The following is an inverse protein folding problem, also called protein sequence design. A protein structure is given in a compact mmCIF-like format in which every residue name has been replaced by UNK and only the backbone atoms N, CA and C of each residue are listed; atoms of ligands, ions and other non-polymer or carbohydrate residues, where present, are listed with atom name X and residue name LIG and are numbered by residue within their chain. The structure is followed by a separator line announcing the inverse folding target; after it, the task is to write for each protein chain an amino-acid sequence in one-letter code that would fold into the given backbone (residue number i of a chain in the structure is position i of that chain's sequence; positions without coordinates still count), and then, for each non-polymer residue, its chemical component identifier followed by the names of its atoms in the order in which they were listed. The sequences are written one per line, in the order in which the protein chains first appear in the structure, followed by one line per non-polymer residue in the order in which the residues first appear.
data_IF_586726418808
#
_entry.id   IF_586726418808
#
_cell.length_a   1.000
_cell.length_b   1.000
_cell.length_c   1.000
_cell.angle_alpha   90.00
_cell.angle_beta   90.00
_cell.angle_gamma   90.00
#
_symmetry.space_group_name_H-M   'P 1'
#
loop_
_entity.id
_entity.type
_entity.pdbx_description
1 polymer ?
#
# COMPACT_ATOMS: atom_id res chain seq x y z
N UNK A 1 -36.22 2.47 -8.05
CA UNK A 1 -35.43 2.30 -6.96
C UNK A 1 -35.28 0.81 -6.18
N UNK A 2 -36.57 0.32 -6.36
CA UNK A 2 -37.10 -0.70 -5.21
C UNK A 2 -36.61 -2.40 -5.36
N UNK A 3 -35.49 -2.15 -6.79
CA UNK A 3 -35.02 -3.84 -7.27
C UNK A 3 -33.96 -3.79 -6.86
N UNK A 4 -32.52 -3.48 -6.37
CA UNK A 4 -31.50 -3.08 -5.86
C UNK A 4 -31.08 -3.79 -4.81
N UNK A 5 -32.24 -3.33 -3.51
CA UNK A 5 -32.17 -3.55 -2.04
C UNK A 5 -32.46 -4.91 -2.28
N UNK A 6 -33.30 -5.71 -2.30
CA UNK A 6 -34.16 -6.89 -2.74
C UNK A 6 -32.91 -7.88 -3.20
N UNK A 7 -32.24 -7.60 -3.97
CA UNK A 7 -30.97 -8.31 -4.88
C UNK A 7 -29.70 -8.33 -3.49
N UNK A 8 -29.31 -7.70 -2.88
CA UNK A 8 -28.74 -7.46 -2.02
C UNK A 8 -28.71 -8.08 -0.92
N UNK A 9 -30.10 -8.16 -0.21
CA UNK A 9 -30.62 -9.08 0.64
C UNK A 9 -30.38 -10.47 0.34
N UNK A 10 -31.04 -10.81 -0.69
CA UNK A 10 -30.78 -11.98 -0.82
C UNK A 10 -29.48 -12.71 -1.18
N UNK A 11 -28.68 -12.32 -1.59
CA UNK A 11 -27.11 -12.11 -1.75
C UNK A 11 -26.86 -12.50 -0.50
N UNK A 12 -27.13 -11.58 0.50
CA UNK A 12 -26.92 -12.03 1.99
C UNK A 12 -26.97 -13.17 3.00
N UNK A 13 -28.55 -12.90 2.56
CA UNK A 13 -28.91 -14.43 2.89
C UNK A 13 -28.43 -15.86 2.88
N UNK A 14 -28.16 -15.79 1.14
CA UNK A 14 -27.65 -16.60 0.41
C UNK A 14 -26.09 -16.96 1.57
N UNK A 15 -25.06 -15.85 1.52
CA UNK A 15 -23.80 -15.43 1.77
C UNK A 15 -24.14 -16.22 3.61
N UNK A 16 -24.75 -16.06 4.27
CA UNK A 16 -25.09 -16.48 5.49
C UNK A 16 -25.30 -17.87 6.09
N UNK A 17 -26.14 -18.43 4.57
CA UNK A 17 -26.54 -19.70 4.86
C UNK A 17 -25.61 -20.64 4.25
N UNK A 18 -24.58 -20.45 3.67
CA UNK A 18 -23.54 -21.33 3.18
C UNK A 18 -22.89 -21.32 4.38
N UNK A 19 -22.49 -20.15 4.84
CA UNK A 19 -21.27 -20.21 6.05
C UNK A 19 -21.63 -21.05 7.27
N UNK A 20 -23.07 -21.19 7.65
CA UNK A 20 -23.67 -21.68 8.43
C UNK A 20 -23.42 -23.59 8.39
N UNK A 21 -23.72 -23.66 7.37
CA UNK A 21 -23.08 -25.16 6.82
C UNK A 21 -21.84 -25.78 6.76
N UNK A 22 -20.73 -24.64 6.39
CA UNK A 22 -19.69 -24.19 6.55
C UNK A 22 -18.97 -25.01 8.18
N UNK A 23 -19.71 -24.27 8.71
CA UNK A 23 -19.49 -24.24 10.08
C UNK A 23 -19.94 -25.32 11.13
N UNK A 24 -21.21 -26.22 10.44
CA UNK A 24 -21.51 -26.94 11.07
C UNK A 24 -20.78 -28.47 10.84
N UNK A 25 -20.05 -28.33 9.43
CA UNK A 25 -19.13 -29.50 8.98
C UNK A 25 -17.74 -29.47 9.65
N UNK A 26 -17.22 -27.79 10.13
CA UNK A 26 -16.39 -28.15 11.07
C UNK A 26 -16.52 -28.40 12.25
N UNK A 27 -17.34 -28.00 13.20
CA UNK A 27 -18.01 -28.30 14.29
C UNK A 27 -18.22 -29.81 14.71
N UNK A 28 -18.76 -30.98 13.34
CA UNK A 28 -19.01 -32.12 13.44
C UNK A 28 -17.63 -32.68 13.22
N UNK A 29 -16.72 -32.22 12.68
CA UNK A 29 -15.55 -32.80 12.34
C UNK A 29 -14.78 -32.58 13.68
N UNK A 30 -14.65 -31.53 13.97
CA UNK A 30 -13.66 -31.32 15.66
C UNK A 30 -14.37 -32.28 16.45
N UNK A 31 -15.54 -32.17 16.38
CA UNK A 31 -16.29 -33.12 18.00
C UNK A 31 -15.88 -34.75 17.38
N UNK A 32 -15.94 -35.05 15.95
CA UNK A 32 -15.45 -36.58 16.31
C UNK A 32 -13.83 -36.50 16.33
N UNK A 33 -13.05 -35.89 16.06
CA UNK A 33 -11.87 -35.98 16.29
C UNK A 33 -11.26 -35.85 18.08
N UNK A 34 -12.45 -35.07 18.59
CA UNK A 34 -12.51 -34.97 20.21
C UNK A 34 -12.78 -36.28 21.00
N UNK A 35 -13.78 -36.71 20.22
CA UNK A 35 -14.25 -38.16 20.79
C UNK A 35 -13.45 -39.07 20.39
N UNK A 36 -12.96 -39.16 19.66
CA UNK A 36 -12.05 -40.98 18.88
C UNK A 36 -10.72 -40.71 19.91
N UNK A 37 -10.35 -42.05 20.11
CA UNK A 37 -9.24 -42.39 21.10
C UNK A 37 -7.96 -42.13 20.34
N UNK A 38 -6.93 -41.51 21.16
CA UNK A 38 -5.58 -41.09 21.17
C UNK A 38 -5.15 -41.68 20.10
N UNK A 39 -4.83 -42.81 19.77
CA UNK A 39 -4.29 -44.00 18.83
C UNK A 39 -5.50 -43.37 17.22
N UNK A 40 -6.09 -43.05 17.26
CA UNK A 40 -7.31 -42.67 16.02
C UNK A 40 -7.33 -41.54 15.52
N UNK A 41 -6.80 -40.57 16.74
CA UNK A 41 -6.92 -39.01 16.20
C UNK A 41 -6.30 -38.70 15.13
N UNK A 42 -5.19 -38.90 14.43
CA UNK A 42 -4.79 -38.96 13.06
C UNK A 42 -5.44 -39.32 11.73
N UNK A 43 -6.06 -40.14 12.00
CA UNK A 43 -7.43 -40.69 10.90
C UNK A 43 -8.61 -39.67 10.59
N UNK A 44 -9.08 -38.44 12.12
CA UNK A 44 -9.56 -37.91 11.56
C UNK A 44 -9.26 -36.69 11.87
N UNK A 45 -7.73 -35.88 11.65
CA UNK A 45 -7.36 -35.08 12.00
C UNK A 45 -7.33 -34.43 10.37
N UNK A 46 -7.25 -35.02 9.36
CA UNK A 46 -7.33 -34.74 8.19
C UNK A 46 -8.65 -34.00 7.72
N UNK A 47 -9.48 -34.62 7.96
CA UNK A 47 -11.16 -34.37 7.75
C UNK A 47 -11.31 -32.73 8.30
N UNK A 48 -10.96 -32.96 9.58
CA UNK A 48 -11.13 -31.27 10.97
C UNK A 48 -10.14 -30.29 9.87
N UNK A 49 -9.38 -30.86 9.49
CA UNK A 49 -8.16 -29.35 8.82
C UNK A 49 -8.95 -28.95 7.09
N UNK A 50 -9.36 -30.08 6.22
CA UNK A 50 -9.90 -30.11 5.22
C UNK A 50 -11.39 -28.81 5.76
N UNK A 51 -11.86 -29.43 6.75
CA UNK A 51 -13.27 -28.77 6.79
C UNK A 51 -12.58 -26.73 7.32
N UNK A 52 -11.88 -26.90 8.06
CA UNK A 52 -10.99 -25.70 8.70
C UNK A 52 -10.46 -24.62 7.72
N UNK A 53 -9.95 -25.34 6.49
CA UNK A 53 -9.35 -24.53 5.38
C UNK A 53 -10.47 -23.92 5.07
N UNK A 54 -12.07 -24.56 4.69
CA UNK A 54 -13.23 -23.43 3.78
C UNK A 54 -13.75 -22.47 4.80
N UNK A 55 -13.32 -22.27 5.99
CA UNK A 55 -13.13 -20.96 6.55
C UNK A 55 -12.25 -20.26 6.80
N UNK A 56 -10.76 -20.59 6.75
CA UNK A 56 -9.77 -19.67 6.29
C UNK A 56 -9.88 -18.71 5.35
N UNK A 57 -10.91 -18.92 4.22
CA UNK A 57 -10.85 -18.28 3.41
C UNK A 57 -11.23 -16.53 3.18
N UNK A 58 -11.80 -16.85 3.91
CA UNK A 58 -11.93 -15.30 4.88
C UNK A 58 -11.90 -15.07 6.64
N UNK A 59 -11.96 -13.49 6.97
CA UNK A 59 -11.20 -13.20 7.97
C UNK A 59 -12.45 -13.81 9.25
N UNK A 60 -13.87 -13.26 8.75
CA UNK A 60 -15.38 -14.30 8.96
C UNK A 60 -14.98 -15.53 9.53
N UNK A 61 -14.24 -16.11 8.47
CA UNK A 61 -14.25 -17.91 8.94
C UNK A 61 -12.64 -17.90 10.14
N UNK A 62 -12.17 -16.96 10.19
CA UNK A 62 -10.89 -16.72 11.24
C UNK A 62 -11.63 -16.40 12.40
N UNK A 63 -12.24 -15.80 12.44
CA UNK A 63 -13.10 -15.35 13.84
C UNK A 63 -14.18 -16.30 14.34
N UNK A 64 -14.61 -17.35 13.46
CA UNK A 64 -15.28 -18.50 13.51
C UNK A 64 -14.62 -19.60 13.96
N UNK A 65 -13.31 -20.05 13.68
CA UNK A 65 -12.42 -20.83 14.21
C UNK A 65 -11.66 -20.55 15.23
N UNK A 66 -11.66 -19.17 15.60
CA UNK A 66 -10.77 -18.89 16.92
C UNK A 66 -12.13 -19.10 18.12
N UNK A 67 -13.30 -18.72 17.93
CA UNK A 67 -14.28 -19.23 18.80
C UNK A 67 -14.41 -20.76 19.32
N UNK A 68 -13.60 -21.65 18.33
CA UNK A 68 -13.36 -23.24 19.04
C UNK A 68 -12.29 -23.42 19.39
N UNK A 69 -10.99 -22.02 19.21
CA UNK A 69 -9.28 -22.04 19.57
C UNK A 69 -9.14 -22.91 21.10
N UNK A 70 -9.88 -22.40 21.79
CA UNK A 70 -9.41 -23.47 23.58
C UNK A 70 -9.89 -24.92 23.37
N UNK A 71 -10.54 -25.36 22.78
CA UNK A 71 -10.78 -26.94 22.57
C UNK A 71 -9.73 -27.81 21.39
N UNK A 72 -8.92 -26.87 20.90
CA UNK A 72 -7.94 -27.20 20.22
C UNK A 72 -7.01 -28.36 20.73
N UNK A 73 -6.32 -28.02 21.84
CA UNK A 73 -5.60 -28.95 22.49
C UNK A 73 -6.24 -30.11 23.02
N UNK A 74 -7.22 -29.90 23.50
CA UNK A 74 -7.84 -31.50 24.36
C UNK A 74 -8.43 -31.83 23.28
N UNK A 75 -8.91 -31.55 21.71
CA UNK A 75 -9.47 -32.46 20.61
C UNK A 75 -8.31 -33.05 20.16
N UNK A 76 -6.70 -32.78 20.47
CA UNK A 76 -6.03 -33.49 19.81
C UNK A 76 -5.59 -32.75 18.10
N UNK A 77 -5.68 -31.37 18.16
CA UNK A 77 -5.77 -31.20 16.59
C UNK A 77 -4.21 -30.99 16.45
N UNK A 78 -2.98 -31.13 17.25
CA UNK A 78 -1.68 -30.76 17.43
C UNK A 78 -0.58 -32.18 17.13
N UNK A 79 -1.45 -33.37 17.91
CA UNK A 79 -1.07 -34.70 18.74
C UNK A 79 -0.44 -35.05 17.28
N UNK A 80 0.99 -35.71 17.66
CA UNK A 80 1.84 -36.70 17.06
C UNK A 80 2.88 -35.14 15.68
N UNK A 81 2.85 -33.69 16.00
CA UNK A 81 3.29 -32.73 15.54
C UNK A 81 4.02 -32.22 16.31
N UNK A 82 4.80 -31.21 14.96
CA UNK A 82 5.74 -30.27 15.66
C UNK A 82 5.49 -28.93 16.73
N UNK A 83 3.80 -28.54 16.44
CA UNK A 83 3.00 -27.55 17.17
C UNK A 83 2.16 -28.41 18.49
N UNK A 84 2.79 -29.71 18.99
CA UNK A 84 1.79 -29.97 20.01
C UNK A 84 1.91 -29.55 21.07
N UNK A 85 3.33 -29.19 21.39
CA UNK A 85 3.88 -28.11 22.22
C UNK A 85 3.93 -26.92 22.30
N UNK A 86 3.24 -25.85 22.88
CA UNK A 86 3.21 -24.42 22.32
C UNK A 86 4.15 -23.44 23.12
N UNK A 87 4.71 -24.16 24.32
CA UNK A 87 5.93 -23.49 24.82
C UNK A 87 7.06 -23.83 23.68
N UNK A 88 7.12 -24.25 22.86
CA UNK A 88 8.38 -24.78 22.06
C UNK A 88 8.56 -24.08 20.00
N UNK A 89 7.17 -23.29 20.32
CA UNK A 89 7.16 -22.55 19.45
C UNK A 89 8.38 -21.51 19.49
N UNK A 90 8.47 -21.26 17.98
CA UNK A 90 9.24 -20.19 17.64
C UNK A 90 8.84 -19.45 16.44
N UNK A 91 8.72 -17.65 16.80
CA UNK A 91 7.95 -17.00 15.80
C UNK A 91 8.96 -17.28 14.65
N UNK A 92 10.35 -16.77 14.37
CA UNK A 92 10.77 -16.99 13.45
C UNK A 92 10.90 -18.35 11.92
N UNK A 93 10.40 -19.30 12.63
CA UNK A 93 9.90 -20.08 11.53
C UNK A 93 8.27 -20.47 11.28
N UNK A 94 7.27 -19.31 11.69
CA UNK A 94 6.39 -19.20 11.54
C UNK A 94 6.03 -18.69 10.10
N UNK A 95 7.03 -18.18 9.51
CA UNK A 95 6.71 -17.42 7.87
C UNK A 95 7.14 -18.41 7.14
N UNK A 96 7.82 -19.68 7.54
CA UNK A 96 8.24 -20.66 6.19
C UNK A 96 7.14 -21.66 6.60
N UNK A 97 6.37 -21.72 7.86
CA UNK A 97 5.27 -23.05 7.81
C UNK A 97 3.80 -22.55 7.11
N UNK A 98 3.69 -20.78 7.12
CA UNK A 98 2.35 -20.48 6.76
C UNK A 98 2.45 -20.61 5.52
N UNK A 99 3.56 -20.15 4.61
CA UNK A 99 3.76 -20.15 3.07
C UNK A 99 3.42 -21.55 2.85
N UNK A 100 4.14 -22.52 3.92
CA UNK A 100 4.51 -24.33 2.69
C UNK A 100 2.80 -24.71 2.68
N UNK A 101 2.98 -25.22 1.37
CA UNK A 101 1.97 -25.86 0.42
C UNK A 101 0.98 -27.62 1.97
N UNK A 102 0.12 -27.19 1.51
CA UNK A 102 -1.03 -28.35 1.97
C UNK A 102 -1.25 -28.25 3.86
N UNK A 103 -0.96 -29.14 4.44
CA UNK A 103 -1.83 -29.30 5.84
C UNK A 103 -0.94 -28.51 7.12
N UNK A 104 0.16 -28.36 6.94
CA UNK A 104 1.27 -27.54 7.43
C UNK A 104 1.10 -25.38 7.65
N UNK A 105 0.55 -25.52 6.49
CA UNK A 105 0.51 -23.96 6.86
C UNK A 105 -1.72 -23.72 7.45
N UNK A 106 -2.30 -24.85 7.30
CA UNK A 106 -3.29 -24.80 8.41
C UNK A 106 -2.92 -25.21 9.65
N UNK A 107 -2.61 -25.99 10.29
CA UNK A 107 -2.32 -26.17 11.72
C UNK A 107 -1.18 -24.72 11.78
N UNK A 108 -0.21 -24.44 11.69
CA UNK A 108 0.22 -23.04 11.82
C UNK A 108 -0.64 -22.37 11.77
N UNK A 109 -1.80 -22.10 11.07
CA UNK A 109 -3.30 -20.83 10.99
C UNK A 109 -3.90 -21.48 12.66
N UNK A 110 -3.74 -22.76 12.57
CA UNK A 110 -4.82 -23.16 13.71
C UNK A 110 -3.81 -22.91 15.53
N UNK A 111 -2.34 -23.14 14.89
CA UNK A 111 -1.45 -23.23 15.99
C UNK A 111 -1.78 -21.26 16.66
N UNK A 112 -1.83 -20.29 15.81
CA UNK A 112 -1.61 -19.58 16.21
C UNK A 112 -3.00 -18.40 16.75
N UNK A 113 -4.22 -19.51 16.64
CA UNK A 113 -5.19 -18.96 16.86
C UNK A 113 -5.97 -19.63 18.42
N UNK A 114 -4.72 -20.52 18.69
CA UNK A 114 -4.65 -21.00 19.97
C UNK A 114 -3.94 -20.25 20.78
N UNK A 115 -3.33 -19.99 19.99
CA UNK A 115 -1.70 -18.89 21.25
C UNK A 115 -2.92 -17.77 21.48
N UNK A 116 -4.00 -17.25 20.48
CA UNK A 116 -4.54 -15.98 20.72
C UNK A 116 -5.63 -16.40 21.68
N UNK A 117 -5.98 -17.75 22.17
CA UNK A 117 -7.04 -17.61 22.93
C UNK A 117 -6.36 -17.69 23.98
N UNK A 118 -5.21 -17.90 24.20
CA UNK A 118 -4.44 -18.48 25.38
C UNK A 118 -3.98 -16.93 25.78
N UNK A 119 -3.27 -15.96 25.19
CA UNK A 119 -3.03 -14.88 24.95
C UNK A 119 -4.70 -14.26 25.77
N UNK A 120 -5.87 -14.55 25.26
CA UNK A 120 -6.71 -13.23 25.68
C UNK A 120 -7.71 -14.03 26.71
N UNK A 121 -6.94 -14.79 27.16
CA UNK A 121 -7.42 -15.61 28.93
C UNK A 121 -8.65 -16.52 28.34
N UNK A 122 -8.93 -16.89 27.29
CA UNK A 122 -10.45 -17.74 26.86
C UNK A 122 -9.75 -19.09 27.53
N UNK A 123 -8.41 -19.28 27.20
CA UNK A 123 -7.96 -20.63 27.38
C UNK A 123 -7.07 -21.08 28.48
N UNK A 124 -6.79 -21.47 29.10
CA UNK A 124 -5.64 -21.77 30.11
C UNK A 124 -5.00 -23.04 30.12
N UNK A 125 -3.60 -22.82 29.72
CA UNK A 125 -2.94 -23.80 29.21
C UNK A 125 -1.85 -23.91 30.28
N UNK A 126 -1.33 -25.61 30.74
CA UNK A 126 -0.02 -25.56 31.80
C UNK A 126 1.00 -25.16 31.08
N UNK A 127 1.38 -24.79 30.15
CA UNK A 127 2.64 -24.49 29.96
C UNK A 127 3.15 -23.17 29.48
N UNK A 128 2.12 -22.35 29.50
CA UNK A 128 1.75 -21.26 28.73
C UNK A 128 1.43 -20.42 29.27
N UNK A 129 1.89 -19.42 29.72
CA UNK A 129 0.99 -18.15 30.49
C UNK A 129 0.37 -17.00 29.29
N UNK A 130 -0.66 -16.69 29.42
CA UNK A 130 -1.45 -15.42 28.78
C UNK A 130 -0.14 -14.60 27.72
N UNK A 131 0.79 -14.57 28.89
CA UNK A 131 1.60 -13.41 28.58
C UNK A 131 2.77 -13.66 27.36
N UNK A 132 3.49 -14.66 27.94
CA UNK A 132 4.13 -15.79 26.93
C UNK A 132 3.59 -15.77 25.56
N UNK A 133 2.46 -16.26 25.45
CA UNK A 133 1.57 -16.35 24.14
C UNK A 133 1.48 -15.15 23.35
N UNK A 134 1.48 -13.89 24.22
CA UNK A 134 1.38 -12.48 24.04
C UNK A 134 2.30 -12.15 22.85
N UNK A 135 3.59 -12.16 23.90
CA UNK A 135 4.94 -11.93 23.50
C UNK A 135 4.78 -13.06 22.19
N UNK A 136 4.70 -13.89 21.83
CA UNK A 136 5.23 -15.10 20.98
C UNK A 136 4.01 -14.55 19.53
N UNK A 137 2.86 -13.73 19.88
CA UNK A 137 2.29 -13.38 18.75
C UNK A 137 2.93 -12.18 18.42
N UNK A 138 3.20 -10.94 18.88
CA UNK A 138 3.78 -10.04 18.46
C UNK A 138 5.39 -10.14 17.65
N UNK A 139 6.18 -11.05 18.41
CA UNK A 139 7.12 -11.53 17.51
C UNK A 139 6.69 -12.00 16.13
N UNK A 140 5.77 -13.02 16.32
CA UNK A 140 5.19 -12.97 14.42
C UNK A 140 4.78 -12.19 13.90
N UNK A 141 3.76 -11.21 14.47
CA UNK A 141 3.09 -10.24 13.94
C UNK A 141 4.54 -9.08 13.27
N UNK A 142 5.43 -8.73 14.23
CA UNK A 142 6.65 -8.23 13.82
C UNK A 142 7.58 -8.74 12.78
N UNK A 143 7.28 -9.63 12.73
CA UNK A 143 8.63 -10.99 11.73
C UNK A 143 8.16 -10.93 10.47
N UNK A 144 6.32 -10.38 10.35
CA UNK A 144 5.96 -10.60 9.07
C UNK A 144 4.44 -9.67 8.63
N UNK A 145 5.16 -8.50 8.90
CA UNK A 145 4.49 -7.27 8.43
C UNK A 145 3.99 -7.49 7.06
N UNK A 146 4.88 -8.10 6.18
CA UNK A 146 4.48 -8.07 4.77
C UNK A 146 3.30 -8.90 4.60
N UNK A 147 2.38 -9.78 5.49
CA UNK A 147 0.58 -9.61 5.72
C UNK A 147 -0.33 -9.24 5.90
N UNK A 148 0.30 -8.20 6.82
CA UNK A 148 -0.97 -6.90 7.02
C UNK A 148 -0.43 -6.28 5.99
N UNK A 149 0.71 -6.06 5.31
CA UNK A 149 0.75 -5.03 4.64
C UNK A 149 1.72 -5.18 3.22
N UNK A 150 0.99 -5.92 2.46
CA UNK A 150 0.99 -6.75 1.43
C UNK A 150 2.36 -5.93 0.65
N UNK A 151 3.06 -6.42 -0.01
CA UNK A 151 4.26 -5.33 -1.20
C UNK A 151 3.37 -5.48 -2.44
N UNK A 152 3.86 -4.46 -3.07
CA UNK A 152 3.09 -4.62 -4.88
C UNK A 152 4.58 -4.57 -5.69
N UNK A 153 4.80 -6.23 -5.47
CA UNK A 153 5.89 -6.83 -6.00
C UNK A 153 5.52 -7.75 -7.08
N UNK A 154 6.33 -8.05 -7.94
CA UNK A 154 5.83 -8.88 -9.19
C UNK A 154 5.74 -10.40 -8.70
N UNK A 155 7.36 -10.49 -7.80
CA UNK A 155 7.55 -11.88 -7.12
C UNK A 155 6.35 -11.68 -5.68
N UNK A 156 5.96 -11.04 -5.39
CA UNK A 156 4.54 -11.07 -4.46
C UNK A 156 3.14 -11.58 -5.26
N UNK A 157 3.20 -10.99 -6.55
CA UNK A 157 1.87 -11.34 -7.30
C UNK A 157 2.32 -12.63 -7.82
N UNK A 158 3.24 -13.04 -7.88
CA UNK A 158 3.39 -14.57 -8.47
C UNK A 158 3.04 -15.63 -7.40
N UNK A 159 3.71 -14.94 -5.98
CA UNK A 159 3.46 -15.69 -5.14
C UNK A 159 1.66 -15.60 -4.15
N UNK A 160 0.56 -15.59 -4.36
CA UNK A 160 -0.60 -15.32 -4.39
C UNK A 160 -1.16 -16.53 -4.24
N UNK A 161 -0.77 -17.59 -3.70
CA UNK A 161 -0.73 -19.07 -3.54
C UNK A 161 -2.27 -18.36 -2.72
N UNK A 162 -3.14 -19.65 -2.65
CA UNK A 162 -4.50 -19.91 -1.50
C UNK A 162 -3.73 -19.51 0.19
N UNK A 163 -2.68 -20.17 0.17
CA UNK A 163 -2.03 -20.07 1.69
C UNK A 163 -1.19 -18.95 1.75
N UNK A 164 -0.80 -17.36 1.26
CA UNK A 164 -0.33 -16.58 1.42
C UNK A 164 -1.88 -15.97 1.59
N UNK A 165 -2.97 -16.12 0.84
CA UNK A 165 -4.29 -15.25 1.16
C UNK A 165 -4.90 -15.63 2.47
N UNK A 166 -4.65 -16.96 2.77
CA UNK A 166 -5.10 -16.98 4.10
C UNK A 166 -3.86 -16.94 5.44
N UNK A 167 -2.82 -16.77 5.21
CA UNK A 167 -1.74 -16.02 6.41
C UNK A 167 -2.32 -14.60 6.11
N UNK A 168 -2.26 -14.02 4.96
CA UNK A 168 -2.91 -12.50 5.07
C UNK A 168 -4.48 -12.27 5.74
N UNK A 169 -5.68 -13.04 5.74
CA UNK A 169 -7.04 -13.26 6.67
C UNK A 169 -6.38 -13.35 8.47
N UNK A 170 -5.50 -14.06 8.41
CA UNK A 170 -5.10 -14.11 9.80
C UNK A 170 -4.66 -13.17 10.28
N UNK A 171 -3.35 -12.56 9.83
CA UNK A 171 -2.74 -11.47 10.11
C UNK A 171 -3.63 -10.30 10.13
N UNK A 172 -4.81 -10.10 9.60
CA UNK A 172 -5.66 -8.72 9.63
C UNK A 172 -6.61 -9.18 10.72
N UNK A 173 -6.96 -10.40 11.12
CA UNK A 173 -7.67 -10.83 12.44
C UNK A 173 -6.97 -10.87 13.58
N UNK A 174 -5.69 -11.52 13.84
CA UNK A 174 -5.16 -10.62 14.65
C UNK A 174 -4.60 -9.29 15.24
N UNK A 175 -4.56 -8.26 14.35
CA UNK A 175 -4.25 -7.15 14.23
C UNK A 175 -5.55 -6.80 14.46
N UNK A 176 -6.88 -7.30 14.46
CA UNK A 176 -8.06 -6.77 14.92
C UNK A 176 -8.13 -6.82 16.20
N UNK A 177 -7.97 -8.01 16.87
CA UNK A 177 -8.07 -8.97 18.16
C UNK A 177 -6.57 -7.77 19.06
N UNK A 178 -5.33 -7.80 18.33
CA UNK A 178 -4.19 -7.18 19.64
C UNK A 178 -3.97 -5.65 19.16
N UNK A 179 -3.49 -5.24 20.41
CA UNK A 179 -3.21 -4.20 19.99
C UNK A 179 -1.22 -3.53 19.81
N UNK A 180 -1.16 -3.20 18.43
CA UNK A 180 -0.11 -3.34 18.02
C UNK A 180 0.94 -2.30 18.54
N UNK A 181 0.63 -1.72 19.86
CA UNK A 181 1.98 -1.51 20.43
C UNK A 181 3.01 -1.98 20.56
N UNK A 182 3.01 -3.29 21.00
CA UNK A 182 4.05 -3.80 21.19
C UNK A 182 4.92 -3.36 19.37
N UNK A 183 4.65 -3.44 18.72
CA UNK A 183 5.08 -3.70 17.58
C UNK A 183 5.44 -2.60 16.36
N UNK A 184 5.09 -1.69 17.16
CA UNK A 184 5.10 -0.01 16.70
C UNK A 184 6.68 0.59 16.60
N UNK A 185 7.66 -0.14 16.94
CA UNK A 185 8.98 0.25 16.89
C UNK A 185 9.16 -0.23 15.62
N UNK A 186 8.96 -1.42 15.76
CA UNK A 186 9.50 -1.93 14.32
C UNK A 186 8.58 -1.74 12.80
N UNK A 187 6.95 -1.17 12.99
CA UNK A 187 6.43 -0.87 12.36
C UNK A 187 6.76 0.66 11.59
N UNK A 188 7.41 1.34 12.70
CA UNK A 188 8.14 3.00 12.24
C UNK A 188 9.37 2.62 11.48
N UNK A 189 9.80 1.52 12.00
CA UNK A 189 11.43 1.51 11.54
C UNK A 189 10.77 1.20 9.86
N UNK A 190 9.77 0.40 9.77
CA UNK A 190 9.36 -0.09 8.43
C UNK A 190 8.78 0.93 7.51
N UNK A 191 8.30 1.63 7.95
CA UNK A 191 7.42 3.19 7.25
C UNK A 191 8.95 3.84 6.93
N UNK A 192 9.85 4.43 7.69
CA UNK A 192 11.20 4.76 7.43
C UNK A 192 12.02 4.07 6.05
N UNK A 193 12.01 2.94 6.24
CA UNK A 193 13.15 2.20 5.44
C UNK A 193 12.65 2.23 3.92
N UNK A 194 10.70 2.37 4.23
CA UNK A 194 10.14 2.40 2.97
C UNK A 194 10.19 4.01 1.92
N UNK A 195 10.01 5.41 3.05
CA UNK A 195 10.25 5.99 2.85
C UNK A 195 11.52 6.55 2.04
N UNK A 196 12.19 5.88 2.61
CA UNK A 196 14.08 6.73 2.44
C UNK A 196 13.99 5.71 1.00
N UNK A 197 13.22 5.00 0.11
CA UNK A 197 13.47 4.18 -0.82
C UNK A 197 12.29 5.20 -1.77
N UNK A 198 12.08 6.05 -1.58
CA UNK A 198 11.20 7.27 -2.07
C UNK A 198 10.21 6.35 -3.43
N UNK A 199 9.68 5.40 -2.78
CA UNK A 199 8.81 4.82 -3.71
C UNK A 199 7.76 6.03 -5.27
N UNK A 200 7.28 5.47 -6.22
CA UNK A 200 6.57 5.98 -6.47
C UNK A 200 5.04 6.00 -6.18
N UNK A 201 4.86 4.81 -5.55
CA UNK A 201 3.29 4.45 -4.60
C UNK A 201 3.85 4.37 -3.28
N UNK A 202 2.99 5.12 -2.71
CA UNK A 202 2.89 5.42 -1.65
C UNK A 202 2.33 4.83 -0.65
N UNK A 203 1.19 4.42 -1.36
CA UNK A 203 -0.07 3.84 -0.59
C UNK A 203 -0.22 2.91 0.56
N UNK A 204 1.13 1.64 0.55
CA UNK A 204 1.74 0.68 1.69
C UNK A 204 1.98 1.78 2.92
N UNK A 205 2.92 2.95 2.48
CA UNK A 205 3.18 3.18 3.57
C UNK A 205 2.32 4.31 4.12
N UNK A 206 1.15 5.01 3.64
CA UNK A 206 0.46 5.73 4.02
C UNK A 206 -0.40 4.73 5.06
N UNK A 207 -1.05 3.62 4.58
CA UNK A 207 -1.88 2.78 5.06
C UNK A 207 -0.96 2.11 6.28
N UNK A 208 -0.01 2.39 6.27
CA UNK A 208 1.03 1.60 7.42
C UNK A 208 1.27 2.36 8.54
N UNK A 209 1.15 4.23 8.11
CA UNK A 209 1.17 5.27 8.94
C UNK A 209 -0.19 5.28 9.74
N UNK A 210 -1.47 5.15 9.06
CA UNK A 210 -2.92 5.27 9.52
C UNK A 210 -2.60 4.18 10.71
N UNK A 211 -2.44 2.80 10.33
CA UNK A 211 -2.43 1.52 11.04
C UNK A 211 -1.62 2.19 12.67
N UNK A 212 -0.30 2.83 12.49
CA UNK A 212 0.36 3.50 14.03
C UNK A 212 -0.24 4.62 14.44
N UNK A 213 -1.63 5.66 13.31
CA UNK A 213 -2.03 6.61 14.18
C UNK A 213 -2.44 5.87 15.17
N UNK A 214 -3.46 4.52 15.04
CA UNK A 214 -4.47 3.75 15.82
C UNK A 214 -3.78 3.63 17.08
N UNK A 215 -2.51 3.08 17.49
CA UNK A 215 -1.93 2.94 18.54
C UNK A 215 -1.40 3.94 19.03
N UNK A 216 -1.91 5.44 18.64
CA UNK A 216 -1.12 6.51 19.43
C UNK A 216 -2.12 6.86 20.85
N UNK A 217 -3.21 6.51 21.16
CA UNK A 217 -4.02 6.18 22.09
C UNK A 217 -3.87 5.03 23.06
N UNK A 218 -2.74 4.09 22.70
CA UNK A 218 -2.08 3.40 23.85
C UNK A 218 -1.20 4.25 24.53
N UNK A 219 -1.50 4.12 26.64
CA UNK A 219 -0.58 4.79 27.59
C UNK A 219 0.82 4.28 27.70
N UNK A 220 1.01 2.37 26.72
CA UNK A 220 2.15 1.40 26.79
C UNK A 220 3.01 2.21 25.88
N UNK A 221 3.03 3.09 24.83
CA UNK A 221 3.88 3.96 23.84
C UNK A 221 5.10 4.53 24.06
N UNK A 222 5.76 4.22 24.05
CA UNK A 222 6.73 5.08 24.66
C UNK A 222 7.11 6.46 23.86
N UNK A 223 7.46 7.48 24.58
CA UNK A 223 7.67 9.00 23.82
C UNK A 223 8.08 9.27 22.55
N UNK A 224 9.66 8.29 22.19
CA UNK A 224 10.42 8.47 20.77
C UNK A 224 9.18 8.07 19.79
N UNK A 225 8.45 6.85 20.15
CA UNK A 225 7.98 6.27 19.00
C UNK A 225 6.46 6.81 19.00
N UNK A 226 5.93 7.64 19.84
CA UNK A 226 5.04 8.79 19.60
C UNK A 226 5.34 9.94 18.61
N UNK A 227 6.22 10.34 19.44
CA UNK A 227 6.61 11.83 18.21
C UNK A 227 6.99 10.92 16.48
N UNK A 228 7.80 9.93 16.49
CA UNK A 228 7.93 9.67 15.16
C UNK A 228 6.55 9.27 14.59
N UNK A 229 5.43 8.86 15.22
CA UNK A 229 4.65 8.18 14.49
C UNK A 229 3.52 9.89 14.27
N UNK A 230 3.97 10.66 14.96
CA UNK A 230 3.07 12.39 14.54
C UNK A 230 3.55 12.85 14.02
N UNK A 231 4.73 12.60 13.61
CA UNK A 231 5.99 12.73 12.56
C UNK A 231 5.62 12.63 11.46
N UNK A 232 5.06 11.42 11.00
CA UNK A 232 4.74 10.67 9.73
C UNK A 232 3.15 11.01 9.73
N UNK A 233 2.20 11.25 10.40
CA UNK A 233 1.00 11.47 10.24
C UNK A 233 1.01 12.93 9.68
N UNK A 234 1.65 13.50 10.27
CA UNK A 234 1.67 15.70 10.19
C UNK A 234 2.22 15.42 8.60
N UNK A 235 3.02 14.63 7.95
CA UNK A 235 3.42 14.73 6.71
C UNK A 235 2.48 14.33 5.85
N UNK A 236 1.43 13.30 5.88
CA UNK A 236 0.39 12.97 5.36
C UNK A 236 -0.98 13.95 5.11
N UNK A 237 -1.23 14.32 6.59
CA UNK A 237 -2.39 15.19 7.04
C UNK A 237 -2.31 16.87 6.54
N UNK A 238 -0.95 16.92 7.22
CA UNK A 238 -0.74 18.62 6.91
C UNK A 238 -0.02 18.52 8.31
N UNK A 239 1.57 19.31 7.86
CA UNK A 239 2.62 19.61 9.32
C UNK A 239 2.21 21.25 10.02
N UNK A 240 1.59 21.90 9.65
CA UNK A 240 1.56 23.41 10.29
C UNK A 240 0.74 23.72 10.98
N UNK A 241 0.79 24.88 12.20
CA UNK A 241 -0.51 25.09 12.77
C UNK A 241 -1.62 25.07 11.68
N UNK A 242 -1.15 25.91 10.57
CA UNK A 242 -2.89 26.06 10.11
C UNK A 242 -3.27 25.11 9.23
N UNK A 243 -2.66 24.13 8.54
CA UNK A 243 -3.15 22.55 8.16
C UNK A 243 -3.78 22.24 9.04
N UNK A 244 -3.09 21.85 10.50
CA UNK A 244 -4.09 21.42 11.45
C UNK A 244 -5.21 21.78 11.96
N UNK A 245 -5.25 23.53 11.92
CA UNK A 245 -6.74 23.78 12.34
C UNK A 245 -7.57 23.98 11.33
N UNK A 246 -7.34 23.90 10.27
CA UNK A 246 -8.19 23.86 8.96
C UNK A 246 -7.86 21.90 7.84
N UNK A 247 -8.63 20.93 8.72
CA UNK A 247 -8.38 19.58 8.00
C UNK A 247 -8.91 19.76 6.22
N UNK A 248 -9.89 20.23 6.25
CA UNK A 248 -10.86 20.63 5.22
C UNK A 248 -9.80 21.67 4.05
N UNK A 249 -9.88 21.49 2.92
CA UNK A 249 -8.76 21.58 2.10
C UNK A 249 -9.41 23.23 1.44
N UNK A 250 -10.59 23.67 1.57
CA UNK A 250 -11.36 24.52 1.07
C UNK A 250 -11.61 25.75 2.45
N UNK A 251 -11.42 25.10 3.62
CA UNK A 251 -11.17 26.21 4.52
C UNK A 251 -9.86 26.74 4.40
N UNK A 252 -9.02 25.76 4.46
CA UNK A 252 -7.80 26.09 4.50
C UNK A 252 -7.09 27.07 3.19
N UNK A 253 -8.07 26.66 2.21
CA UNK A 253 -7.29 28.04 0.84
C UNK A 253 -7.57 29.14 1.18
N UNK A 254 -8.89 29.54 2.15
CA UNK A 254 -9.51 30.64 2.07
C UNK A 254 -8.27 31.39 3.36
N UNK A 255 -7.67 30.96 4.41
CA UNK A 255 -6.93 31.21 5.36
C UNK A 255 -5.45 31.38 4.46
N UNK A 256 -4.79 30.61 3.42
CA UNK A 256 -3.80 30.71 2.81
C UNK A 256 -4.00 32.23 2.00
N UNK A 257 -5.39 32.22 1.47
CA UNK A 257 -5.37 33.61 0.72
C UNK A 257 -5.54 34.79 1.63
N UNK A 258 -5.30 34.93 2.37
CA UNK A 258 -5.06 36.22 3.88
C UNK A 258 -3.93 36.26 4.40
N UNK A 259 -2.63 34.88 4.46
CA UNK A 259 -1.61 35.12 4.98
C UNK A 259 -0.52 36.28 4.66
N UNK A 260 0.06 36.78 5.13
CA UNK A 260 1.25 37.39 4.85
C UNK A 260 2.07 36.95 4.16
N UNK A 261 3.42 37.56 3.63
CA UNK A 261 4.45 37.18 2.96
C UNK A 261 5.12 36.04 4.32
N UNK A 262 5.51 36.99 4.93
CA UNK A 262 6.53 36.10 5.96
C UNK A 262 5.44 34.86 6.66
N UNK A 263 4.15 34.45 6.69
CA UNK A 263 3.49 33.17 7.36
C UNK A 263 3.70 32.02 6.24
N UNK A 264 3.32 32.87 4.44
CA UNK A 264 3.03 31.71 3.34
C UNK A 264 4.79 31.30 3.55
N UNK A 265 5.94 32.06 3.75
CA UNK A 265 7.22 31.35 3.90
C UNK A 265 7.39 30.31 4.71
N UNK A 266 6.87 30.84 5.96
CA UNK A 266 6.94 29.50 7.01
C UNK A 266 5.86 28.42 6.91
N UNK A 267 5.04 28.53 6.59
CA UNK A 267 3.99 27.73 5.57
C UNK A 267 4.94 26.67 4.98
N UNK A 268 5.38 27.39 3.78
CA UNK A 268 6.20 26.69 2.82
C UNK A 268 7.17 26.34 3.09
N UNK A 269 8.12 26.37 4.24
CA UNK A 269 9.82 26.07 4.73
C UNK A 269 8.95 24.42 5.33
N UNK A 270 7.85 24.76 6.24
CA UNK A 270 7.80 23.57 7.03
C UNK A 270 7.21 22.38 6.27
N UNK A 271 6.26 22.55 5.41
CA UNK A 271 5.82 21.65 4.00
C UNK A 271 6.96 21.25 3.04
N UNK A 272 7.83 22.07 3.17
CA UNK A 272 9.24 21.58 2.22
C UNK A 272 10.10 20.88 3.16
N UNK A 273 10.16 20.88 4.33
CA UNK A 273 11.08 20.22 5.50
C UNK A 273 10.33 18.67 5.75
N UNK A 274 9.21 18.29 5.98
CA UNK A 274 7.98 17.19 5.79
C UNK A 274 8.38 16.35 4.64
N UNK A 275 7.92 16.96 3.84
CA UNK A 275 8.58 16.42 2.04
C UNK A 275 9.91 15.82 1.63
N UNK A 276 10.76 16.92 2.35
CA UNK A 276 12.18 16.51 2.01
C UNK A 276 12.67 15.16 2.90
N UNK A 277 12.22 15.45 4.48
CA UNK A 277 12.49 14.34 5.20
C UNK A 277 11.46 13.08 5.25
N UNK A 278 10.27 12.86 4.73
CA UNK A 278 9.48 11.52 4.76
C UNK A 278 9.05 11.32 3.37
N UNK A 279 9.53 12.33 2.07
CA UNK A 279 9.02 11.66 0.86
C UNK A 279 7.73 12.05 0.63
N UNK A 280 6.74 12.30 1.33
CA UNK A 280 5.46 12.13 1.19
C UNK A 280 5.23 13.11 1.54
N UNK A 281 4.00 13.82 0.90
CA UNK A 281 3.39 15.21 0.02
C UNK A 281 2.01 15.11 0.68
N UNK A 282 1.32 16.15 1.60
CA UNK A 282 0.43 16.15 2.10
C UNK A 282 -1.21 16.56 1.01
N UNK A 283 -2.14 16.88 1.30
CA UNK A 283 -2.82 17.30 0.13
C UNK A 283 -2.94 19.25 0.24
N UNK A 284 -2.71 19.68 1.90
CA UNK A 284 -2.88 21.16 1.69
C UNK A 284 -1.51 22.15 1.53
N UNK A 285 -0.25 21.24 1.56
CA UNK A 285 0.98 21.24 0.51
C UNK A 285 0.38 21.69 -1.16
N UNK A 286 -0.35 20.74 -1.30
CA UNK A 286 -0.69 21.28 -3.14
C UNK A 286 -1.42 22.51 -2.97
N UNK A 287 -2.64 22.88 -2.11
CA UNK A 287 -3.37 23.93 -2.09
C UNK A 287 -2.29 25.46 -2.07
N UNK A 288 -1.44 25.03 -1.04
CA UNK A 288 -0.53 26.30 -0.93
C UNK A 288 0.58 26.33 -1.87
N UNK A 289 0.72 25.37 -2.79
CA UNK A 289 1.80 25.29 -3.93
C UNK A 289 0.90 25.60 -4.89
N UNK A 290 -0.45 25.19 -5.24
CA UNK A 290 -1.32 26.15 -6.56
C UNK A 290 -1.46 27.87 -6.44
N UNK A 291 -1.81 28.18 -4.86
CA UNK A 291 -1.54 29.50 -4.78
C UNK A 291 -0.35 29.88 -5.10
N UNK A 292 0.62 29.92 -4.71
CA UNK A 292 1.49 30.39 -5.17
C UNK A 292 1.95 30.19 -6.40
N UNK A 293 1.60 29.07 -7.26
CA UNK A 293 1.82 29.29 -8.65
C UNK A 293 0.79 30.50 -9.73
N UNK A 294 -0.21 30.67 -8.89
CA UNK A 294 -1.44 31.24 -9.32
C UNK A 294 -0.98 32.45 -9.49
N UNK A 295 -0.29 33.00 -8.19
CA UNK A 295 0.24 34.15 -7.78
C UNK A 295 1.90 34.64 -8.71
N UNK A 296 2.28 33.70 -8.98
CA UNK A 296 3.99 33.72 -9.89
C UNK A 296 4.75 34.20 -8.54
N UNK A 297 4.31 33.74 -7.35
CA UNK A 297 5.42 33.80 -6.42
C UNK A 297 6.58 32.99 -6.79
N UNK A 298 7.56 33.08 -7.65
CA UNK A 298 8.74 32.24 -8.03
C UNK A 298 9.15 31.97 -6.55
N UNK A 299 9.79 32.81 -5.74
CA UNK A 299 10.81 32.72 -4.57
C UNK A 299 10.22 31.80 -3.13
N UNK A 300 8.84 31.65 -3.28
CA UNK A 300 8.21 30.92 -2.50
C UNK A 300 7.90 29.61 -2.69
N UNK A 301 7.39 29.57 -4.18
CA UNK A 301 7.29 28.65 -4.94
C UNK A 301 8.20 27.78 -4.69
N UNK A 302 9.98 28.08 -5.00
CA UNK A 302 11.12 27.20 -4.56
C UNK A 302 11.16 26.98 -3.45
N UNK A 303 10.48 27.83 -2.08
CA UNK A 303 10.70 27.38 -0.61
C UNK A 303 9.65 26.54 -0.40
N UNK A 304 8.78 26.47 -1.09
CA UNK A 304 7.90 25.33 -1.09
C UNK A 304 8.00 23.88 -1.42
N UNK A 305 8.57 23.93 -2.64
CA UNK A 305 9.17 22.88 -3.12
C UNK A 305 10.84 22.28 -2.29
N UNK A 306 11.48 23.08 -1.44
CA UNK A 306 12.33 22.93 -0.54
C UNK A 306 13.45 22.55 -1.69
N UNK A 307 13.65 23.52 -2.91
CA UNK A 307 14.68 23.25 -3.89
C UNK A 307 16.31 23.81 -3.42
N UNK A 308 17.01 23.00 -3.83
CA UNK A 308 18.73 23.75 -3.77
C UNK A 308 18.88 24.76 -4.79
N UNK A 309 19.83 25.23 -4.53
CA UNK A 309 20.49 26.46 -5.59
C UNK A 309 20.45 26.07 -7.06
N UNK A 310 20.61 24.87 -7.38
CA UNK A 310 20.40 24.50 -8.92
C UNK A 310 19.06 23.96 -9.43
N UNK A 311 18.06 23.34 -8.44
CA UNK A 311 16.43 23.80 -8.22
C UNK A 311 15.55 24.98 -8.90
N UNK A 312 16.48 26.02 -7.70
CA UNK A 312 16.41 27.63 -8.11
C UNK A 312 16.69 28.42 -9.39
N UNK A 313 17.49 27.84 -10.15
CA UNK A 313 17.85 27.86 -10.72
C UNK A 313 17.17 27.51 -12.25
N UNK A 314 17.05 26.02 -12.22
CA UNK A 314 15.95 25.57 -13.15
C UNK A 314 14.77 26.11 -13.22
N UNK A 315 13.90 26.33 -11.90
CA UNK A 315 12.95 26.80 -11.58
C UNK A 315 12.80 28.30 -12.04
N UNK A 316 13.78 29.45 -12.26
CA UNK A 316 13.77 30.74 -12.69
C UNK A 316 14.06 30.23 -14.49
N UNK A 317 14.63 29.77 -14.87
CA UNK A 317 14.99 29.36 -16.18
C UNK A 317 13.63 28.89 -16.87
N UNK A 318 12.94 27.79 -16.38
CA UNK A 318 12.10 27.09 -17.06
C UNK A 318 10.59 27.24 -16.56
N UNK A 319 10.16 28.45 -15.78
CA UNK A 319 9.57 28.92 -14.95
C UNK A 319 7.62 28.69 -15.63
N UNK A 320 7.48 29.06 -17.05
CA UNK A 320 6.46 29.21 -17.66
C UNK A 320 5.80 27.62 -17.80
N UNK A 321 7.01 27.22 -18.06
CA UNK A 321 6.96 25.20 -18.26
C UNK A 321 6.17 24.63 -16.76
N UNK A 322 7.19 25.04 -16.06
CA UNK A 322 6.65 24.91 -14.67
C UNK A 322 5.21 25.38 -13.58
N UNK A 323 4.67 25.94 -14.55
CA UNK A 323 3.38 26.79 -14.15
C UNK A 323 2.15 26.08 -14.80
N UNK A 324 2.77 25.88 -16.14
CA UNK A 324 1.65 24.86 -16.59
C UNK A 324 1.79 23.72 -16.04
N UNK A 325 2.51 22.92 -15.70
CA UNK A 325 2.70 21.05 -14.83
C UNK A 325 2.00 21.67 -14.24
N UNK A 326 2.18 22.62 -12.83
CA UNK A 326 1.78 22.46 -11.85
C UNK A 326 0.32 22.61 -11.76
N UNK A 327 -0.50 23.50 -12.96
CA UNK A 327 -1.43 23.80 -13.09
C UNK A 327 -2.64 22.53 -13.68
N UNK A 328 -1.71 21.65 -14.35
CA UNK A 328 -2.31 20.31 -14.83
C UNK A 328 -1.87 19.35 -14.15
N UNK A 329 -0.74 18.70 -13.72
CA UNK A 329 -0.13 17.67 -13.02
C UNK A 329 -0.70 17.56 -11.31
N UNK A 330 -0.53 18.84 -11.07
CA UNK A 330 -0.56 18.90 -8.92
C UNK A 330 -1.72 19.36 -8.42
N UNK A 331 -2.59 18.06 -8.24
CA UNK A 331 -3.66 18.50 -7.33
C UNK A 331 -3.90 17.21 -6.18
N UNK A 332 -4.62 17.19 -5.18
CA UNK A 332 -4.52 16.55 -4.38
C UNK A 332 -4.69 15.20 -4.58
N UNK A 333 -5.46 14.69 -5.28
CA UNK A 333 -5.18 13.31 -5.36
C UNK A 333 -4.15 12.75 -6.16
N UNK A 334 -2.87 13.53 -6.95
CA UNK A 334 -1.94 13.17 -7.38
C UNK A 334 -0.55 14.60 -6.79
N UNK A 335 -1.03 14.56 -5.55
CA UNK A 335 0.21 15.30 -4.65
C UNK A 335 1.31 14.99 -4.67
N UNK A 336 1.88 13.24 -4.45
CA UNK A 336 3.10 13.19 -4.79
C UNK A 336 3.70 13.52 -6.02
N UNK A 337 3.07 14.32 -7.05
CA UNK A 337 3.76 14.54 -7.94
C UNK A 337 5.02 16.01 -7.83
N UNK A 338 4.54 16.42 -7.07
CA UNK A 338 5.37 17.52 -6.28
C UNK A 338 6.52 17.54 -6.14
N UNK A 339 6.72 16.22 -5.26
CA UNK A 339 8.05 15.61 -5.10
C UNK A 339 8.65 15.59 -6.19
N UNK A 340 8.02 14.89 -7.20
CA UNK A 340 8.32 13.85 -8.54
C UNK A 340 9.16 15.67 -9.32
N UNK A 341 8.60 16.88 -9.14
CA UNK A 341 8.94 18.05 -9.96
C UNK A 341 10.14 18.62 -9.61
N UNK A 342 10.26 18.52 -8.27
CA UNK A 342 11.09 19.03 -7.66
C UNK A 342 12.56 18.17 -7.70
N UNK A 343 12.07 17.06 -7.88
CA UNK A 343 13.56 16.40 -8.27
C UNK A 343 13.74 16.53 -9.48
N UNK A 344 13.18 16.68 -10.36
CA UNK A 344 13.27 17.18 -11.76
C UNK A 344 14.37 18.41 -11.56
N UNK A 345 13.70 19.84 -11.45
CA UNK A 345 14.00 20.78 -11.33
C UNK A 345 15.67 20.75 -10.58
N UNK A 346 16.25 20.11 -9.72
CA UNK A 346 17.55 19.42 -9.21
C UNK A 346 17.93 18.64 -9.99
N UNK A 347 17.66 18.13 -10.70
CA UNK A 347 18.50 17.19 -11.40
C UNK A 347 18.58 17.91 -12.76
N UNK A 348 18.37 18.85 -12.84
CA UNK A 348 18.37 19.42 -14.41
C UNK A 348 17.66 18.74 -15.68
N UNK A 349 16.16 18.07 -15.49
CA UNK A 349 15.58 17.46 -16.21
C UNK A 349 15.41 17.95 -17.49
N UNK A 350 14.64 19.48 -17.24
CA UNK A 350 14.31 20.19 -18.22
C UNK A 350 15.33 20.65 -18.92
N UNK A 351 16.82 20.96 -18.36
CA UNK A 351 18.09 20.93 -19.67
C UNK A 351 17.73 20.22 -20.69
N UNK A 352 17.54 19.03 -20.70
CA UNK A 352 17.52 18.17 -22.09
C UNK A 352 16.51 18.66 -22.90
N UNK A 353 17.18 18.85 -24.20
CA UNK A 353 16.33 19.54 -25.20
C UNK A 353 14.59 18.92 -25.40
N UNK A 354 14.36 17.53 -25.82
CA UNK A 354 13.04 16.63 -25.98
C UNK A 354 12.07 17.06 -25.11
N UNK A 355 12.62 17.29 -23.75
CA UNK A 355 11.88 17.21 -22.44
C UNK A 355 10.81 17.68 -22.23
N UNK A 356 10.82 19.46 -22.47
CA UNK A 356 9.93 20.73 -22.69
C UNK A 356 8.89 20.36 -23.41
N UNK A 357 9.44 19.86 -25.12
CA UNK A 357 8.53 19.82 -25.91
C UNK A 357 7.59 18.24 -26.03
N UNK A 358 8.19 17.23 -25.23
CA UNK A 358 7.43 15.94 -24.81
C UNK A 358 6.83 16.18 -23.94
N UNK A 359 6.53 16.65 -22.65
CA UNK A 359 5.74 17.26 -21.95
C UNK A 359 4.37 17.88 -22.61
N UNK A 360 5.00 18.65 -23.23
CA UNK A 360 3.84 19.43 -24.34
C UNK A 360 2.65 18.53 -24.94
N UNK A 361 3.20 17.75 -25.25
CA UNK A 361 2.47 16.82 -26.17
C UNK A 361 1.82 16.32 -25.54
N UNK A 362 2.33 15.45 -24.08
CA UNK A 362 1.29 14.31 -23.17
C UNK A 362 0.52 15.88 -22.73
N UNK A 363 0.13 17.25 -22.24
CA UNK A 363 -0.56 17.74 -22.28
C UNK A 363 -1.79 17.77 -23.24
N UNK A 364 -1.43 17.87 -24.42
CA UNK A 364 -2.79 17.93 -25.52
C UNK A 364 -2.75 17.04 -25.98
N UNK A 365 -2.48 15.36 -26.00
CA UNK A 365 -2.22 14.69 -26.21
C UNK A 365 -4.21 14.39 -26.42
N UNK A 366 -4.28 13.78 -27.27
CA UNK A 366 -5.62 13.17 -27.75
C UNK A 366 -5.51 11.51 -27.54
N UNK A 367 -6.04 10.72 -26.44
CA UNK A 367 -5.78 9.71 -25.10
C UNK A 367 -7.03 8.98 -26.58
N UNK A 368 -6.25 7.49 -26.42
CA UNK A 368 -7.57 6.76 -27.11
C UNK A 368 -8.17 6.33 -25.70
N UNK A 369 -9.74 5.89 -26.33
CA UNK A 369 -10.44 6.01 -25.10
C UNK A 369 -10.33 4.77 -24.21
N UNK A 370 -9.83 3.48 -24.66
CA UNK A 370 -9.67 2.90 -23.69
C UNK A 370 -8.69 3.11 -22.99
N UNK A 371 -7.69 3.87 -23.21
CA UNK A 371 -6.70 3.90 -22.52
C UNK A 371 -7.16 5.37 -21.32
N UNK A 372 -8.28 6.31 -22.07
CA UNK A 372 -8.27 7.50 -21.01
C UNK A 372 -9.50 6.26 -20.07
N UNK A 373 -10.23 5.94 -20.56
CA UNK A 373 -11.12 4.61 -19.17
C UNK A 373 -10.02 4.10 -18.21
N UNK A 374 -8.98 3.57 -18.47
CA UNK A 374 -7.86 3.08 -17.79
C UNK A 374 -7.76 3.64 -16.76
N UNK A 375 -6.92 5.03 -17.39
CA UNK A 375 -6.51 6.03 -16.42
C UNK A 375 -7.19 6.82 -15.53
N UNK A 376 -8.42 6.76 -16.19
CA UNK A 376 -9.94 7.23 -14.88
C UNK A 376 -10.02 6.47 -14.22
N UNK A 377 -9.83 4.86 -14.18
CA UNK A 377 -10.27 3.90 -13.50
C UNK A 377 -9.22 4.18 -12.02
N UNK A 378 -8.07 4.62 -11.81
CA UNK A 378 -6.89 5.26 -11.28
C UNK A 378 -7.17 6.05 -10.13
N UNK A 379 -8.44 6.78 -10.67
CA UNK A 379 -9.06 8.03 -10.12
C UNK A 379 -10.46 7.62 -8.59
N UNK A 380 -10.49 8.37 -7.89
CA UNK A 380 -11.54 7.66 -6.86
C UNK A 380 -12.56 8.75 -7.66
N UNK A 381 -13.71 8.27 -6.59
CA UNK A 381 -15.03 9.01 -7.69
C UNK A 381 -14.83 10.56 -7.66
N UNK A 382 -15.42 11.32 -8.71
CA UNK A 382 -15.52 12.81 -8.82
C UNK A 382 -14.61 14.03 -8.63
N UNK A 383 -12.86 13.57 -9.00
CA UNK A 383 -12.51 14.45 -8.32
C UNK A 383 -11.43 15.27 -9.94
N UNK A 384 -12.75 15.20 -10.66
CA UNK A 384 -12.51 16.47 -11.74
C UNK A 384 -11.34 16.29 -12.81
N UNK A 385 -10.71 15.75 -12.69
CA UNK A 385 -9.37 14.94 -13.50
C UNK A 385 -9.18 14.60 -14.66
N UNK A 386 -8.54 15.11 -15.64
CA UNK A 386 -8.78 13.91 -16.57
C UNK A 386 -7.78 13.31 -17.66
N UNK A 387 -7.54 12.15 -18.23
CA UNK A 387 -6.87 11.72 -18.31
C UNK A 387 -4.99 11.93 -18.84
N UNK A 388 -4.84 12.90 -19.54
CA UNK A 388 -3.98 13.75 -19.41
C UNK A 388 -3.27 14.27 -18.41
N UNK A 389 -3.84 14.81 -17.11
CA UNK A 389 -3.70 15.03 -16.12
C UNK A 389 -3.16 14.22 -15.16
N UNK A 390 -3.53 13.11 -15.13
CA UNK A 390 -3.15 11.34 -14.66
C UNK A 390 -1.68 11.02 -15.10
N UNK A 391 -1.75 11.06 -16.71
CA UNK A 391 -0.42 10.42 -17.56
C UNK A 391 0.64 11.78 -17.37
N UNK A 392 0.69 12.99 -17.63
CA UNK A 392 1.32 14.11 -16.90
C UNK A 392 1.55 13.98 -15.54
N UNK A 393 1.05 13.52 -14.61
CA UNK A 393 1.32 13.24 -13.44
C UNK A 393 2.41 12.26 -13.27
N UNK A 394 2.07 10.95 -13.51
CA UNK A 394 2.46 9.80 -13.76
C UNK A 394 3.66 9.83 -14.40
N UNK A 395 3.69 10.66 -16.04
CA UNK A 395 5.60 11.42 -16.05
C UNK A 395 6.37 11.73 -15.56
N UNK A 396 5.82 12.73 -15.01
CA UNK A 396 6.55 13.49 -13.92
C UNK A 396 6.71 13.00 -12.62
N UNK A 397 6.75 11.88 -11.82
CA UNK A 397 6.71 10.90 -11.14
C UNK A 397 7.67 10.30 -11.02
N UNK A 398 7.95 9.70 -12.48
CA UNK A 398 8.87 8.68 -13.48
C UNK A 398 10.14 9.15 -13.60
N UNK A 399 9.60 10.63 -14.27
CA UNK A 399 11.17 11.33 -14.74
C UNK A 399 11.78 12.05 -13.32
N UNK A 400 11.40 12.36 -12.09
CA UNK A 400 11.90 13.00 -10.96
C UNK A 400 12.19 12.02 -9.78
N UNK A 401 11.80 10.84 -10.39
CA UNK A 401 12.28 9.59 -8.89
C UNK A 401 14.32 9.46 -9.47
N UNK A 402 14.44 9.36 -7.51
CA UNK A 402 16.17 9.66 -8.42
C UNK A 402 17.14 8.32 -8.07
N UNK A 403 16.23 7.19 -8.08
CA UNK A 403 16.62 5.74 -7.71
C UNK A 403 15.90 4.68 -8.83
N UNK A 404 15.56 5.57 -9.86
CA UNK A 404 14.79 4.69 -10.75
C UNK A 404 13.23 3.89 -10.47
N UNK A 405 12.44 3.67 -11.06
CA UNK A 405 11.02 2.27 -10.83
C UNK A 405 11.51 1.21 -10.72
N UNK A 406 10.90 1.14 -9.20
CA UNK A 406 10.46 -0.59 -9.06
C UNK A 406 9.60 -1.33 -9.39
N UNK A 407 9.90 -2.54 -9.63
CA UNK A 407 9.11 -3.21 -10.68
C UNK A 407 7.56 -3.34 -10.38
N UNK A 408 7.05 -3.12 -9.10
CA UNK A 408 5.57 -2.92 -8.58
C UNK A 408 4.88 -4.25 -8.91
N UNK A 409 3.73 -3.77 -9.19
CA UNK A 409 2.59 -4.93 -9.72
C UNK A 409 2.35 -5.60 -11.20
N UNK A 410 2.78 -4.23 -12.36
CA UNK A 410 2.14 -3.69 -13.49
C UNK A 410 3.50 -3.31 -14.22
N UNK A 411 4.74 -3.69 -14.02
CA UNK A 411 5.71 -4.22 -15.27
C UNK A 411 6.48 -5.23 -14.75
N UNK A 412 6.55 -5.62 -15.69
CA UNK A 412 7.52 -7.06 -15.63
C UNK A 412 9.16 -6.10 -15.00
N UNK A 413 9.61 -7.07 -14.84
CA UNK A 413 11.20 -6.83 -14.57
C UNK A 413 12.04 -6.02 -15.51
N UNK A 414 12.20 -6.64 -16.54
CA UNK A 414 12.30 -5.84 -17.85
C UNK A 414 11.56 -4.30 -18.15
N UNK A 415 10.24 -4.27 -18.10
CA UNK A 415 9.68 -3.41 -18.77
C UNK A 415 10.09 -2.31 -17.24
N UNK A 416 10.36 -2.26 -16.04
CA UNK A 416 10.33 -1.27 -15.02
C UNK A 416 12.09 -0.74 -15.24
N UNK A 417 12.92 -2.08 -15.61
CA UNK A 417 14.53 -1.29 -16.06
C UNK A 417 14.54 -0.53 -16.84
N UNK A 418 13.37 -0.93 -18.05
CA UNK A 418 13.64 0.00 -19.25
C UNK A 418 13.30 1.78 -18.97
N UNK A 419 11.84 1.71 -17.99
CA UNK A 419 11.16 2.75 -17.75
C UNK A 419 12.57 3.62 -16.78
N UNK A 420 13.49 3.06 -16.00
CA UNK A 420 14.11 3.63 -14.90
C UNK A 420 15.64 4.01 -16.16
N UNK A 421 16.23 3.06 -16.83
CA UNK A 421 16.88 3.16 -17.56
C UNK A 421 16.46 4.84 -18.44
N UNK A 422 15.72 4.98 -19.17
CA UNK A 422 14.99 6.06 -20.25
C UNK A 422 14.81 6.96 -19.26
N UNK A 423 14.19 6.83 -18.06
CA UNK A 423 14.01 8.24 -17.20
C UNK A 423 15.43 8.90 -16.75
N UNK A 424 16.45 7.94 -16.34
CA UNK A 424 17.64 8.67 -16.01
C UNK A 424 18.70 9.55 -16.97
N UNK A 425 18.61 8.55 -17.96
CA UNK A 425 19.55 8.36 -19.32
C UNK A 425 19.30 9.08 -20.80
N UNK A 426 17.72 8.56 -20.90
CA UNK A 426 17.73 8.91 -22.19
C UNK A 426 15.57 9.42 -22.18
N UNK A 427 15.80 10.93 -21.08
CA UNK A 427 14.27 11.12 -20.80
C UNK A 427 13.32 11.57 -21.99
N UNK A 428 13.83 12.00 -22.90
CA UNK A 428 12.80 12.49 -24.35
C UNK A 428 12.28 10.95 -24.94
N UNK A 429 13.66 10.02 -25.23
CA UNK A 429 12.77 8.71 -25.49
C UNK A 429 11.69 8.30 -25.06
N UNK A 430 11.72 7.97 -23.23
CA UNK A 430 10.59 7.70 -22.65
C UNK A 430 9.49 8.54 -22.99
N UNK A 431 9.26 10.08 -22.99
CA UNK A 431 8.58 10.55 -23.38
C UNK A 431 8.02 11.16 -24.61
N UNK A 432 8.69 9.95 -25.51
CA UNK A 432 8.19 9.36 -27.46
C UNK A 432 7.83 8.38 -26.81
N UNK A 433 7.56 7.57 -26.24
CA UNK A 433 7.26 6.06 -25.69
C UNK A 433 5.68 6.50 -25.34
N UNK A 434 4.92 6.74 -24.36
CA UNK A 434 4.19 7.50 -23.79
C UNK A 434 3.12 8.18 -24.90
N UNK A 435 3.67 8.69 -25.80
CA UNK A 435 2.00 9.31 -26.74
C UNK A 435 2.01 8.00 -27.37
N UNK A 436 3.13 7.24 -27.87
CA UNK A 436 2.61 5.88 -28.81
C UNK A 436 1.44 5.32 -28.32
N UNK A 437 2.15 4.54 -26.76
CA UNK A 437 1.45 3.30 -25.96
C UNK A 437 -0.29 4.60 -26.12
N UNK A 438 -0.36 5.73 -25.44
CA UNK A 438 -1.40 6.57 -24.93
C UNK A 438 -2.57 6.68 -26.41
N UNK A 439 -1.97 6.79 -27.09
CA UNK A 439 -2.88 7.61 -28.38
C UNK A 439 -2.75 6.35 -29.92
N UNK A 440 -1.96 5.57 -30.06
CA UNK A 440 -1.74 4.65 -31.12
C UNK A 440 -2.69 3.51 -30.57
N UNK A 441 -2.23 2.81 -29.16
CA UNK A 441 -2.09 1.98 -28.48
C UNK A 441 -1.19 0.94 -28.81
N UNK A 442 0.03 1.55 -29.54
CA UNK A 442 1.06 0.52 -29.68
C UNK A 442 1.98 0.95 -29.66
N UNK A 443 3.38 0.14 -29.29
CA UNK A 443 4.80 1.01 -29.07
C UNK A 443 5.60 -0.04 -30.42
N UNK A 444 6.35 0.34 -31.02
CA UNK A 444 7.19 0.25 -32.15
C UNK A 444 8.59 0.42 -31.67
N UNK A 445 9.46 -0.83 -31.91
CA UNK A 445 10.79 -0.75 -31.34
C UNK A 445 11.46 -1.54 -32.62
N UNK A 446 12.75 -0.98 -33.04
CA UNK A 446 13.57 -1.88 -33.92
C UNK A 446 14.44 -2.72 -33.19
N UNK A 447 15.02 -3.79 -33.46
CA UNK A 447 15.53 -5.06 -33.30
C UNK A 447 16.24 -5.57 -34.19
N UNK A 448 17.48 -5.69 -34.26
CA UNK A 448 18.10 -6.66 -35.29
C UNK A 448 17.69 -5.87 -37.19
N UNK A 449 17.85 -5.34 -36.90
CA UNK A 449 16.90 -4.52 -38.18
C UNK A 449 15.03 -5.08 -38.69
N UNK A 450 14.95 -5.62 -37.69
CA UNK A 450 13.51 -5.67 -37.65
C UNK A 450 12.36 -4.56 -37.07
N UNK A 451 11.29 -3.96 -37.45
CA UNK A 451 9.93 -3.48 -36.76
C UNK A 451 9.78 -4.28 -35.98
N UNK A 452 9.41 -4.48 -34.77
CA UNK A 452 8.68 -5.07 -33.67
C UNK A 452 7.52 -3.85 -32.94
N UNK A 453 6.39 -4.49 -32.92
CA UNK A 453 4.73 -3.82 -32.96
C UNK A 453 4.56 -4.43 -31.28
N UNK A 454 4.40 -3.59 -30.19
CA UNK A 454 3.88 -4.10 -29.27
C UNK A 454 2.50 -4.69 -29.60
N UNK A 455 1.55 -4.79 -30.42
CA UNK A 455 0.15 -5.16 -30.67
C UNK A 455 0.15 -6.25 -31.59
N UNK A 456 1.26 -6.81 -31.94
CA UNK A 456 1.58 -7.99 -32.40
C UNK A 456 1.93 -9.06 -31.56
N UNK A 457 2.66 -8.47 -30.24
CA UNK A 457 2.82 -9.83 -29.38
C UNK A 457 1.69 -10.46 -29.17
N UNK A 458 1.91 -11.89 -29.22
CA UNK A 458 0.91 -13.02 -28.23
C UNK A 458 0.90 -12.73 -27.12
N UNK A 459 0.49 -12.27 -26.52
CA UNK A 459 0.35 -12.49 -24.73
C UNK A 459 1.76 -11.65 -24.35
N UNK A 460 1.00 -10.67 -22.91
CA UNK A 460 2.26 -10.31 -22.51
C UNK A 460 2.11 -11.27 -20.78
N UNK A 461 3.69 -11.15 -20.27
CA UNK A 461 3.87 -11.75 -19.11
C UNK A 461 2.68 -11.50 -17.93
N UNK A 462 1.85 -10.25 -18.15
CA UNK A 462 0.75 -9.61 -17.03
C UNK A 462 -0.75 -10.03 -18.09
N UNK A 463 -1.29 -10.62 -17.10
CA UNK A 463 -2.64 -11.10 -17.91
C UNK A 463 -3.75 -10.49 -17.60
N UNK A 464 -3.63 -9.83 -16.17
CA UNK A 464 -5.15 -8.40 -15.75
C UNK A 464 -3.99 -7.37 -15.03
N UNK A 465 -3.53 -6.03 -15.46
CA UNK A 465 -3.30 -5.06 -14.52
C UNK A 465 -4.01 -4.65 -13.50
N UNK A 466 -2.94 -4.91 -12.41
CA UNK A 466 -3.45 -4.17 -11.02
C UNK A 466 -3.83 -2.76 -11.31
N UNK A 467 -5.12 -2.31 -10.86
CA UNK A 467 -5.06 -0.84 -10.93
C UNK A 467 -5.19 -0.50 -9.32
N UNK A 468 -3.96 0.01 -8.52
CA UNK A 468 -4.08 0.78 -7.48
C UNK A 468 -4.73 2.18 -7.56
N UNK A 469 -5.88 2.60 -6.78
CA UNK A 469 -6.47 3.62 -6.80
C UNK A 469 -5.32 4.96 -5.95
N UNK A 470 -5.54 5.94 -6.60
CA UNK A 470 -4.93 7.19 -5.68
C UNK A 470 -6.17 7.56 -4.72
N UNK A 471 -5.35 7.46 -3.64
CA UNK A 471 -5.68 7.86 -2.23
C UNK A 471 -5.84 9.48 -1.98
#
# INVERSE_FOLDING_TARGET
MKGRDTNKLAVNMIKTSKQEDITDKFTNALNNLDRAFPYAKTLYQNDMFIAASKLMNSVEGMQILYQFADRFDKAGVFQDSPWEHPAKLQAPLVTGSIKAKGTQSLIEILSELRMLSIAKERHRHKNVSAEMAKSFLYEVMALNLDFLFPEDTEAARLERSKEVKRAENLFKFLAAELTLSAITGTLIKEIHNLSVQRPIMVDRIVSMIKKAQQTLSDPDINETDRKAINRYVAAISGPTQLSQAYPELHEYRNMVMNLENHDLEEEARTFAEFMRETGLVSPHHIVLVRYLNFNENRDLLATAMGLNEKGKANLKEHFLIVKELIKVAIHPPTRQTLYGLARMLERGVFSYTPVIPGLRRLIELDVLPETRNLLLKWLGKDEGLTANDIMVSGAIRVLGQPLGVGQGLNPTCQTARGISLWSLHAPGYLLELIPRAARDGDIDMNFEGLEIHSKYLSGGLISELNVEKLD
#
